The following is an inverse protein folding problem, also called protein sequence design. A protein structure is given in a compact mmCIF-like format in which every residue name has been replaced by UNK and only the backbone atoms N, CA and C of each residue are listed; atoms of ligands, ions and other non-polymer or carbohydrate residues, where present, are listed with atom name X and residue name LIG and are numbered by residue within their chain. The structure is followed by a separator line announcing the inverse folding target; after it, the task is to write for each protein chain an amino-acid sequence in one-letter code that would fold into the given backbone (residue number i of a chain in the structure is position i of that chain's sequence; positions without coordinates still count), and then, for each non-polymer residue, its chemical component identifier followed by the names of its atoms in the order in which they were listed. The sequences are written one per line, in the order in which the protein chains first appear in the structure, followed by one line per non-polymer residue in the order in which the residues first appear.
data_IF_251311197771
#
_entry.id   IF_251311197771
#
_cell.length_a   1.000
_cell.length_b   1.000
_cell.length_c   1.000
_cell.angle_alpha   90.00
_cell.angle_beta   90.00
_cell.angle_gamma   90.00
#
_symmetry.space_group_name_H-M   'P 1'
#
loop_
_entity.id
_entity.type
_entity.pdbx_description
1 polymer ?
#
# COMPACT_ATOMS: atom_id res chain seq x y z
N UNK A 1 -23.41 -28.54 22.72
CA UNK A 1 -22.39 -27.78 21.48
C UNK A 1 -23.22 -26.59 20.71
N UNK A 2 -23.14 -25.45 21.07
CA UNK A 2 -24.16 -24.29 20.57
C UNK A 2 -23.12 -23.76 18.71
N UNK A 3 -23.57 -24.55 17.80
CA UNK A 3 -23.01 -24.47 16.19
C UNK A 3 -23.51 -23.19 16.10
N UNK A 4 -22.30 -22.26 15.78
CA UNK A 4 -22.28 -21.18 15.38
C UNK A 4 -23.05 -20.91 13.39
N UNK A 5 -23.87 -20.30 13.22
CA UNK A 5 -24.75 -20.20 12.18
C UNK A 5 -23.06 -20.02 11.17
N UNK A 6 -23.05 -20.77 9.86
CA UNK A 6 -22.50 -20.16 8.85
C UNK A 6 -22.76 -18.90 8.13
N UNK A 7 -21.71 -17.89 8.70
CA UNK A 7 -21.44 -16.48 7.98
C UNK A 7 -21.97 -17.00 6.57
N UNK A 8 -22.97 -16.87 6.02
CA UNK A 8 -23.27 -16.05 4.72
C UNK A 8 -24.38 -15.06 4.50
N UNK A 9 -23.82 -14.03 4.76
CA UNK A 9 -24.44 -12.42 3.97
C UNK A 9 -23.05 -12.31 3.40
N UNK A 10 -23.42 -12.26 2.17
CA UNK A 10 -22.31 -11.72 0.97
C UNK A 10 -22.89 -10.61 1.01
N UNK A 11 -23.43 -9.87 1.89
CA UNK A 11 -23.89 -8.40 1.87
C UNK A 11 -22.47 -7.62 0.49
N UNK A 12 -22.68 -7.05 -0.64
CA UNK A 12 -21.50 -5.76 -1.04
C UNK A 12 -21.42 -4.98 0.01
N UNK A 13 -20.12 -4.92 0.16
CA UNK A 13 -19.14 -3.31 1.69
C UNK A 13 -19.24 -2.50 0.28
N UNK A 14 -19.72 -1.61 0.77
CA UNK A 14 -19.35 -0.07 0.30
C UNK A 14 -18.03 0.06 0.33
N UNK A 15 -17.29 0.66 -0.67
CA UNK A 15 -15.96 0.87 -0.83
C UNK A 15 -15.38 1.61 0.37
N UNK A 16 -14.47 0.78 0.83
CA UNK A 16 -13.72 1.76 2.41
C UNK A 16 -12.04 1.13 2.24
N UNK A 17 -11.68 1.50 3.09
CA UNK A 17 -10.07 0.63 3.40
C UNK A 17 -10.61 -0.46 4.63
N UNK A 18 -10.23 -1.70 3.99
CA UNK A 18 -10.25 -2.98 4.97
C UNK A 18 -9.34 -3.03 5.83
N UNK A 19 -9.85 -2.27 6.74
CA UNK A 19 -9.21 -1.71 8.42
C UNK A 19 -10.51 -1.36 9.07
N UNK A 20 -9.69 -0.96 10.85
CA UNK A 20 -10.51 -0.69 11.57
C UNK A 20 -11.07 0.73 11.22
N UNK A 21 -10.23 1.54 10.88
CA UNK A 21 -10.41 3.05 10.32
C UNK A 21 -10.11 3.09 9.09
N UNK A 22 -10.64 4.17 8.50
CA UNK A 22 -10.62 4.55 7.04
C UNK A 22 -9.28 5.39 6.71
N UNK A 23 -8.38 5.08 7.22
CA UNK A 23 -7.27 5.81 6.70
C UNK A 23 -6.54 5.51 5.73
N UNK A 24 -6.59 6.36 4.97
CA UNK A 24 -5.63 5.75 3.22
C UNK A 24 -4.13 6.42 3.46
N UNK A 25 -3.46 5.53 2.67
CA UNK A 25 -2.09 5.88 2.84
C UNK A 25 -2.06 7.43 1.72
N UNK A 26 -0.85 8.33 1.92
CA UNK A 26 -0.71 9.09 0.68
C UNK A 26 1.08 9.20 0.60
N UNK A 27 1.07 9.20 0.23
CA UNK A 27 2.73 9.17 -0.84
C UNK A 27 2.64 10.76 -1.55
N UNK A 28 3.91 11.48 -0.52
CA UNK A 28 4.55 12.50 -1.36
C UNK A 28 6.13 12.44 -2.56
N UNK A 29 6.10 12.92 -3.31
CA UNK A 29 6.95 12.99 -3.82
C UNK A 29 7.57 14.08 -4.77
N UNK A 30 7.68 15.33 -4.11
CA UNK A 30 7.67 17.01 -5.30
C UNK A 30 8.67 16.93 -5.06
N UNK A 31 9.72 17.51 -6.59
CA UNK A 31 10.42 18.14 -7.13
C UNK A 31 10.87 19.29 -7.59
N UNK A 32 11.17 20.58 -6.47
CA UNK A 32 11.04 21.72 -7.28
C UNK A 32 12.53 22.52 -7.24
N UNK A 33 13.18 22.62 -8.29
CA UNK A 33 14.15 23.69 -8.28
C UNK A 33 15.49 22.86 -7.92
N UNK A 34 15.84 21.79 -7.76
CA UNK A 34 16.92 20.63 -7.33
C UNK A 34 16.79 20.09 -5.86
N UNK A 35 15.51 20.72 -5.06
CA UNK A 35 15.24 20.50 -3.57
C UNK A 35 14.17 19.21 -3.59
N UNK A 36 14.02 18.23 -2.97
CA UNK A 36 13.16 16.84 -3.35
C UNK A 36 12.61 16.91 -1.70
N UNK A 37 11.30 16.89 -1.42
CA UNK A 37 10.38 16.46 -0.54
C UNK A 37 10.02 15.31 -0.74
N UNK A 38 10.07 13.97 0.09
CA UNK A 38 9.43 12.78 0.14
C UNK A 38 8.87 12.30 1.55
N UNK A 39 7.91 12.16 1.79
CA UNK A 39 6.77 11.44 2.45
C UNK A 39 5.92 10.41 2.39
N UNK A 40 5.63 9.74 3.25
CA UNK A 40 4.82 8.75 3.67
C UNK A 40 4.04 8.36 4.88
N UNK A 41 2.44 8.43 4.30
CA UNK A 41 1.90 9.20 5.67
C UNK A 41 0.50 8.51 5.87
N UNK A 42 -0.52 8.47 7.02
CA UNK A 42 -1.74 7.88 6.71
C UNK A 42 -2.62 9.36 6.83
N UNK A 43 -4.00 9.73 6.03
CA UNK A 43 -4.28 10.96 6.20
C UNK A 43 -5.85 10.30 6.46
N UNK A 44 -7.13 10.74 7.21
CA UNK A 44 -8.28 10.75 7.37
C UNK A 44 -9.20 11.30 5.67
N UNK A 45 -9.74 10.34 5.04
CA UNK A 45 -10.78 11.24 4.11
C UNK A 45 -11.78 12.25 4.68
N UNK A 46 -12.10 11.83 5.84
CA UNK A 46 -13.40 12.96 6.38
C UNK A 46 -12.88 14.15 6.78
N UNK A 47 -11.72 14.59 6.88
CA UNK A 47 -11.01 15.99 7.30
C UNK A 47 -11.40 16.74 6.75
N UNK A 48 -11.41 17.86 7.04
CA UNK A 48 -11.46 19.38 5.94
C UNK A 48 -10.51 19.52 5.38
N UNK A 49 -10.54 19.94 4.07
CA UNK A 49 -9.16 20.92 3.12
C UNK A 49 -8.73 22.00 4.10
N UNK A 50 -9.27 21.87 4.83
CA UNK A 50 -8.27 23.21 5.94
C UNK A 50 -7.01 22.32 6.46
N UNK A 51 -7.30 21.12 6.74
CA UNK A 51 -6.51 20.32 7.79
C UNK A 51 -5.18 20.19 6.53
N UNK A 52 -5.64 19.82 5.52
CA UNK A 52 -4.34 19.45 4.15
C UNK A 52 -3.57 20.93 4.24
N UNK A 53 -4.41 22.21 3.93
CA UNK A 53 -3.78 23.54 4.00
C UNK A 53 -2.91 23.76 4.82
N UNK A 54 -3.55 23.14 6.51
CA UNK A 54 -2.21 23.60 7.23
C UNK A 54 -1.49 22.66 7.93
N UNK A 55 -1.51 21.41 7.16
CA UNK A 55 -0.45 20.69 7.06
C UNK A 55 0.68 20.34 6.72
N UNK A 56 0.37 21.00 5.42
CA UNK A 56 1.72 21.40 4.14
C UNK A 56 1.96 22.77 4.37
N UNK A 57 1.25 23.69 5.05
CA UNK A 57 2.17 25.03 5.99
C UNK A 57 2.74 24.72 6.95
N UNK A 58 2.61 24.00 7.75
CA UNK A 58 3.43 23.18 9.00
C UNK A 58 4.84 22.82 8.63
N UNK A 59 4.47 21.36 7.71
CA UNK A 59 5.58 20.90 7.14
C UNK A 59 6.57 21.48 6.30
N UNK A 60 6.26 22.69 5.54
CA UNK A 60 7.11 23.53 5.14
C UNK A 60 7.64 24.42 6.08
N UNK A 61 7.34 25.20 6.61
CA UNK A 61 7.92 25.61 7.31
C UNK A 61 9.42 25.02 8.56
N UNK A 62 8.67 24.04 9.26
CA UNK A 62 9.35 22.72 9.87
C UNK A 62 11.08 22.37 9.09
N UNK A 63 10.52 22.11 8.10
CA UNK A 63 11.57 21.36 7.26
C UNK A 63 12.35 22.69 6.15
N UNK A 64 11.64 24.01 6.80
CA UNK A 64 12.34 24.91 6.06
C UNK A 64 12.40 25.33 4.41
N UNK A 65 11.55 24.52 3.89
CA UNK A 65 11.19 24.02 2.74
C UNK A 65 10.94 25.59 1.63
N UNK A 66 10.58 25.69 0.24
CA UNK A 66 10.51 26.93 -0.35
C UNK A 66 8.87 27.19 -0.01
N UNK A 67 8.31 28.13 -0.03
CA UNK A 67 6.44 28.60 -0.39
C UNK A 67 6.13 27.46 -1.01
N UNK A 68 6.47 28.02 -2.52
CA UNK A 68 5.79 26.74 -3.27
C UNK A 68 5.75 25.39 -3.14
N UNK A 69 5.97 24.93 -2.34
CA UNK A 69 5.77 23.44 -1.59
C UNK A 69 4.32 23.43 -1.01
N UNK A 70 3.86 24.22 -0.12
CA UNK A 70 3.16 24.54 0.33
C UNK A 70 1.69 24.20 -0.86
N UNK A 71 1.80 24.52 -2.48
CA UNK A 71 0.71 24.35 -2.86
C UNK A 71 0.69 23.06 -3.55
N UNK A 72 2.19 22.50 -3.75
CA UNK A 72 2.50 21.23 -4.30
C UNK A 72 2.10 20.00 -3.60
N UNK A 73 2.03 20.71 -2.37
CA UNK A 73 1.72 18.82 -1.21
C UNK A 73 0.42 19.03 -1.03
N UNK A 74 -0.53 20.35 -0.95
CA UNK A 74 -1.85 20.06 -0.86
C UNK A 74 -2.60 19.81 -2.00
N UNK A 75 -1.89 19.92 -3.98
CA UNK A 75 -2.55 19.61 -4.66
C UNK A 75 -2.07 17.98 -4.32
N UNK A 76 -0.74 17.11 -4.50
CA UNK A 76 -0.43 16.12 -4.53
C UNK A 76 -1.48 15.24 -3.61
N UNK A 77 -1.93 15.98 -2.71
CA UNK A 77 -2.63 15.22 -1.38
C UNK A 77 -4.47 15.36 -1.58
N UNK A 78 -4.55 16.54 -2.28
CA UNK A 78 -5.87 16.42 -3.02
C UNK A 78 -6.16 15.41 -4.00
N UNK A 79 -5.04 15.49 -4.67
CA UNK A 79 -5.36 14.13 -6.17
C UNK A 79 -5.71 13.16 -5.52
N UNK A 80 -4.52 12.56 -4.46
CA UNK A 80 -4.89 10.99 -3.56
C UNK A 80 -6.02 10.65 -3.33
N UNK A 81 -6.68 11.67 -2.73
CA UNK A 81 -8.02 11.87 -1.78
C UNK A 81 -9.02 12.14 -2.97
N UNK A 82 -8.70 12.56 -4.07
CA UNK A 82 -9.67 12.95 -5.39
C UNK A 82 -10.25 11.08 -5.76
N UNK A 83 -8.81 10.59 -5.88
CA UNK A 83 -8.53 8.75 -6.32
C UNK A 83 -9.42 8.34 -5.83
N UNK A 84 -9.86 8.32 -4.06
CA UNK A 84 -9.65 7.53 -3.00
C UNK A 84 -11.68 7.33 -3.35
N UNK A 85 -12.10 8.72 -3.13
CA UNK A 85 -12.90 9.19 -3.16
C UNK A 85 -14.15 9.08 -4.85
N UNK A 86 -13.18 8.76 -5.60
CA UNK A 86 -13.85 7.91 -6.96
C UNK A 86 -14.43 6.84 -6.81
N UNK A 87 -13.63 5.79 -5.91
CA UNK A 87 -14.23 4.85 -6.10
C UNK A 87 -15.78 4.68 -4.36
N UNK A 88 -15.44 5.38 -3.67
CA UNK A 88 -16.50 5.67 -2.07
C UNK A 88 -17.74 4.94 -2.64
N UNK A 89 -18.42 5.60 -3.72
CA UNK A 89 -19.88 5.38 -4.78
C UNK A 89 -19.80 3.44 -5.13
N UNK A 90 -19.05 2.67 -4.92
CA UNK A 90 -19.17 1.56 -5.51
C UNK A 90 -18.87 0.66 -4.45
N UNK A 91 -19.55 -0.60 -4.89
CA UNK A 91 -19.21 -1.74 -4.55
C UNK A 91 -18.25 -2.33 -4.45
N UNK A 92 -17.51 -3.00 -3.30
CA UNK A 92 -16.25 -4.04 -3.38
C UNK A 92 -16.49 -5.47 -2.51
N UNK A 93 -15.95 -6.71 -3.21
CA UNK A 93 -15.89 -7.76 -2.65
C UNK A 93 -14.90 -8.26 -2.35
N UNK A 94 -15.19 -8.14 -0.68
CA UNK A 94 -14.36 -8.37 0.18
C UNK A 94 -14.60 -10.19 0.01
N UNK A 95 -14.36 -10.97 -0.47
CA UNK A 95 -14.50 -12.31 -0.16
C UNK A 95 -13.37 -12.79 0.83
N UNK A 96 -13.90 -13.59 1.75
CA UNK A 96 -12.93 -14.46 2.88
C UNK A 96 -11.63 -14.56 1.75
N UNK A 97 -10.86 -14.04 2.19
CA UNK A 97 -9.40 -14.12 1.28
C UNK A 97 -8.18 -13.71 2.05
N UNK A 98 -7.00 -14.26 2.00
CA UNK A 98 -5.89 -14.50 2.68
C UNK A 98 -5.20 -14.19 1.55
N UNK A 99 -4.15 -12.87 1.78
CA UNK A 99 -2.91 -12.36 0.65
C UNK A 99 -2.25 -12.32 1.58
N UNK A 100 -1.06 -12.57 0.43
CA UNK A 100 0.41 -12.18 1.26
C UNK A 100 0.47 -10.31 1.48
N UNK A 101 0.90 -9.61 2.63
CA UNK A 101 1.60 -8.38 2.39
C UNK A 101 3.33 -8.44 2.05
N UNK A 102 3.56 -7.75 1.57
CA UNK A 102 5.09 -7.95 1.59
C UNK A 102 5.46 -6.51 1.80
N UNK A 103 6.96 -6.62 3.20
CA UNK A 103 7.53 -5.66 3.71
C UNK A 103 8.93 -5.62 3.38
N UNK A 104 9.65 -4.74 2.60
CA UNK A 104 10.62 -4.23 2.19
C UNK A 104 10.44 -2.60 2.07
N UNK A 105 11.38 -1.98 3.38
CA UNK A 105 11.38 -1.00 3.49
C UNK A 105 12.97 -0.42 4.31
N UNK A 106 12.94 0.94 3.54
CA UNK A 106 14.54 1.14 4.30
C UNK A 106 13.91 2.54 4.98
N UNK A 107 14.37 3.07 6.62
CA UNK A 107 13.58 3.93 7.09
C UNK A 107 15.20 4.21 8.10
N UNK A 108 15.69 4.99 7.28
CA UNK A 108 16.72 5.86 7.93
C UNK A 108 18.51 4.75 7.84
N UNK A 109 18.80 3.90 8.70
CA UNK A 109 19.56 3.15 9.03
C UNK A 109 18.71 1.61 8.90
N UNK A 110 18.06 1.59 8.80
CA UNK A 110 17.16 0.50 9.37
C UNK A 110 16.47 -0.37 7.96
N UNK A 111 16.86 -1.36 7.46
CA UNK A 111 16.11 -2.32 6.84
C UNK A 111 15.53 -3.70 6.90
N UNK A 112 14.32 -3.52 6.67
CA UNK A 112 13.07 -4.48 7.33
C UNK A 112 12.54 -4.86 5.79
N UNK A 113 12.65 -6.12 6.41
CA UNK A 113 12.33 -7.24 4.81
C UNK A 113 11.05 -8.07 5.16
N UNK A 114 10.20 -8.35 5.22
CA UNK A 114 8.86 -9.16 5.86
C UNK A 114 8.21 -9.79 4.94
N UNK A 115 7.59 -11.15 4.98
CA UNK A 115 6.36 -10.68 4.33
C UNK A 115 5.50 -12.01 5.24
N UNK A 116 3.97 -11.46 5.19
CA UNK A 116 3.62 -12.59 6.56
C UNK A 116 1.43 -12.53 5.41
N UNK A 117 1.50 -12.87 5.91
CA UNK A 117 -0.43 -13.22 5.80
C UNK A 117 -1.45 -12.23 6.21
N UNK A 118 -2.27 -11.78 5.14
CA UNK A 118 -3.47 -10.86 5.86
C UNK A 118 -4.75 -10.99 5.75
N UNK A 119 -5.86 -11.32 6.44
CA UNK A 119 -7.12 -11.61 6.41
C UNK A 119 -7.82 -10.22 6.08
N UNK A 120 -7.99 -9.82 4.36
CA UNK A 120 -8.95 -8.54 4.11
C UNK A 120 -10.33 -8.51 4.89
N UNK A 121 -10.95 -9.75 4.65
CA UNK A 121 -12.06 -9.82 5.41
C UNK A 121 -12.53 -8.76 7.10
N UNK A 122 -11.61 -9.28 7.66
CA UNK A 122 -11.30 -8.60 8.76
C UNK A 122 -11.07 -7.36 8.94
N UNK A 123 -12.62 -6.62 8.96
CA UNK A 123 -12.62 -5.06 8.98
C UNK A 123 -12.50 -4.57 9.93
N UNK A 124 -11.63 -5.05 11.15
CA UNK A 124 -11.61 -4.68 12.47
C UNK A 124 -10.07 -4.59 12.27
N UNK A 125 -9.25 -5.16 11.68
CA UNK A 125 -7.73 -4.89 11.90
C UNK A 125 -6.93 -3.47 11.50
N UNK A 126 -5.94 -3.37 12.55
CA UNK A 126 -5.65 -2.40 13.10
C UNK A 126 -3.73 -2.71 12.34
N UNK A 127 -3.63 -2.14 11.13
CA UNK A 127 -2.10 -1.78 10.40
C UNK A 127 -0.99 -1.06 11.89
N UNK A 128 -1.87 -0.23 12.64
CA UNK A 128 -0.69 0.48 12.97
C UNK A 128 -0.44 -0.49 14.22
N UNK A 129 -1.40 -1.04 14.76
CA UNK A 129 -1.43 -2.10 16.34
C UNK A 129 -0.59 -3.28 15.83
N UNK A 130 -0.38 -3.90 14.98
CA UNK A 130 0.92 -4.73 14.03
C UNK A 130 1.86 -4.04 13.70
N UNK A 131 2.01 -2.88 13.68
CA UNK A 131 3.29 -2.44 12.96
C UNK A 131 4.01 -1.99 14.35
N UNK A 132 3.58 -1.48 15.30
CA UNK A 132 4.04 -1.46 16.82
C UNK A 132 4.10 -2.87 17.41
N UNK A 133 3.24 -3.66 17.54
CA UNK A 133 4.07 -5.44 17.80
C UNK A 133 5.01 -5.71 16.86
N UNK A 134 4.76 -5.34 15.30
CA UNK A 134 6.33 -6.01 14.80
C UNK A 134 7.64 -4.88 15.20
N UNK A 135 7.47 -4.21 15.39
CA UNK A 135 8.53 -3.35 15.98
C UNK A 135 9.20 -4.09 17.64
N UNK A 136 8.39 -4.10 18.21
CA UNK A 136 8.67 -4.43 19.84
C UNK A 136 9.24 -6.00 19.96
N UNK A 137 8.77 -6.57 18.86
CA UNK A 137 9.22 -8.39 18.86
C UNK A 137 10.45 -8.74 18.41
N UNK A 138 10.74 -7.29 17.41
CA UNK A 138 11.85 -7.22 16.60
C UNK A 138 13.20 -6.31 17.62
N UNK A 139 12.37 -5.51 18.29
CA UNK A 139 13.67 -4.57 18.89
C UNK A 139 14.29 -3.66 17.94
N UNK A 140 13.23 -3.12 17.02
CA UNK A 140 13.84 -2.26 16.51
C UNK A 140 13.25 -0.53 17.45
N UNK A 141 13.85 0.20 17.69
CA UNK A 141 14.02 1.25 18.45
C UNK A 141 13.79 2.49 17.62
N UNK A 142 13.97 2.38 15.99
CA UNK A 142 13.88 3.55 15.21
C UNK A 142 12.20 3.70 15.00
N UNK A 143 11.78 5.26 15.88
CA UNK A 143 10.35 5.37 15.98
C UNK A 143 9.81 5.57 14.34
N UNK A 144 10.07 6.08 13.24
CA UNK A 144 10.07 5.89 11.98
C UNK A 144 9.67 4.76 10.95
N UNK A 145 10.34 3.68 11.93
CA UNK A 145 9.67 2.28 11.19
C UNK A 145 8.45 2.04 11.00
N UNK A 146 7.98 2.15 12.59
CA UNK A 146 6.37 2.02 12.44
C UNK A 146 5.76 2.21 12.08
N UNK A 147 5.59 3.61 11.98
CA UNK A 147 4.56 4.54 10.95
C UNK A 147 4.98 4.10 9.59
N UNK A 148 6.00 3.40 9.36
CA UNK A 148 6.22 3.45 7.62
C UNK A 148 5.69 1.37 7.28
N UNK A 149 5.94 0.52 8.31
CA UNK A 149 5.28 -0.13 7.67
C UNK A 149 3.62 -0.43 7.86
N UNK A 150 2.74 0.23 8.69
CA UNK A 150 1.83 0.62 8.65
C UNK A 150 1.01 1.26 7.59
N UNK A 151 1.93 2.37 6.70
CA UNK A 151 1.76 2.65 5.59
C UNK A 151 2.01 1.60 4.54
N UNK A 152 3.29 1.02 4.27
CA UNK A 152 3.52 -0.42 3.68
C UNK A 152 2.00 -1.06 3.24
N UNK A 153 1.32 -1.36 4.65
CA UNK A 153 0.39 -2.22 4.57
C UNK A 153 -0.78 -1.60 4.06
N UNK A 154 -1.05 -0.25 4.19
CA UNK A 154 -2.47 0.13 4.15
C UNK A 154 -1.99 0.24 2.35
N UNK A 155 -1.49 0.55 1.57
CA UNK A 155 -0.96 0.91 0.52
C UNK A 155 -1.25 -0.36 -0.01
N UNK A 156 -1.20 -1.48 0.00
CA UNK A 156 -1.47 -2.73 -0.19
C UNK A 156 -2.65 -3.37 -0.40
N UNK A 157 -3.01 -2.46 0.93
CA UNK A 157 -4.66 -3.08 1.34
C UNK A 157 -5.56 -1.80 0.07
N UNK A 158 -5.21 -1.18 0.09
CA UNK A 158 -5.93 0.15 -0.87
C UNK A 158 -5.78 -0.58 -2.17
N UNK A 159 -4.67 -0.95 -3.00
CA UNK A 159 -4.50 -1.81 -4.22
C UNK A 159 -5.36 -2.69 -4.48
N UNK A 160 -5.67 -3.93 -3.62
CA UNK A 160 -6.07 -4.82 -3.18
C UNK A 160 -7.95 -4.76 -3.29
N UNK A 161 -8.15 -3.40 -2.38
CA UNK A 161 -10.09 -2.89 -2.56
C UNK A 161 -10.07 -2.44 -3.41
N UNK A 162 -9.25 -2.12 -4.69
CA UNK A 162 -9.89 -1.07 -6.02
C UNK A 162 -9.75 -2.54 -6.95
N UNK A 163 -9.08 -3.49 -6.86
CA UNK A 163 -9.18 -4.74 -7.38
C UNK A 163 -10.40 -5.51 -7.43
N UNK A 164 -11.01 -5.15 -6.05
CA UNK A 164 -11.68 -5.93 -5.39
C UNK A 164 -13.00 -5.16 -6.05
N UNK A 165 -13.01 -3.58 -6.14
CA UNK A 165 -14.23 -2.80 -7.28
C UNK A 165 -14.29 -3.89 -8.60
N UNK A 166 -12.90 -3.67 -9.07
CA UNK A 166 -13.29 -3.84 -10.84
C UNK A 166 -13.69 -5.32 -10.67
N UNK A 167 -12.94 -5.89 -10.06
CA UNK A 167 -14.21 -7.65 -10.36
C UNK A 167 -15.14 -7.66 -9.93
N UNK A 168 -15.76 -6.67 -9.27
CA UNK A 168 -17.01 -6.67 -8.93
C UNK A 168 -18.14 -6.07 -10.22
N UNK A 169 -17.41 -4.69 -11.05
CA UNK A 169 -17.81 -4.57 -12.08
C UNK A 169 -18.25 -5.75 -13.01
N UNK A 170 -17.29 -6.25 -13.02
CA UNK A 170 -16.95 -7.40 -14.41
C UNK A 170 -17.70 -8.68 -13.78
N UNK A 171 -18.27 -8.76 -12.82
CA UNK A 171 -19.47 -10.07 -12.66
C UNK A 171 -20.58 -9.59 -12.58
N UNK A 172 -20.84 -8.29 -12.90
CA UNK A 172 -22.32 -7.71 -12.73
C UNK A 172 -22.53 -7.33 -14.30
N UNK A 173 -21.42 -7.13 -15.38
CA UNK A 173 -21.45 -7.15 -16.57
C UNK A 173 -21.58 -8.54 -17.65
N UNK A 174 -21.06 -9.57 -17.04
CA UNK A 174 -20.41 -11.32 -17.26
C UNK A 174 -22.05 -11.76 -17.60
N UNK A 175 -23.51 -11.17 -16.70
CA UNK A 175 -24.53 -11.88 -17.05
C UNK A 175 -25.37 -11.49 -18.29
N UNK A 176 -24.46 -10.39 -19.02
CA UNK A 176 -25.51 -10.02 -19.83
C UNK A 176 -24.17 -9.67 -21.66
N UNK A 177 -23.85 -11.64 -21.44
CA UNK A 177 -22.85 -10.82 -23.27
C UNK A 177 -22.21 -12.24 -23.15
N UNK A 178 -22.76 -13.32 -23.41
CA UNK A 178 -21.44 -14.81 -24.39
C UNK A 178 -21.36 -13.89 -25.49
N UNK A 179 -19.97 -13.02 -25.56
CA UNK A 179 -18.93 -13.73 -26.88
C UNK A 179 -17.79 -12.52 -26.66
N UNK A 180 -16.96 -12.86 -26.27
CA UNK A 180 -15.44 -12.77 -27.01
C UNK A 180 -15.07 -10.86 -26.76
N UNK A 181 -14.08 -10.87 -25.76
CA UNK A 181 -12.33 -10.39 -26.78
C UNK A 181 -11.82 -10.71 -24.86
N UNK A 182 -10.52 -11.32 -25.58
CA UNK A 182 -9.59 -11.95 -24.22
C UNK A 182 -8.79 -9.88 -23.62
N UNK A 183 -9.02 -9.61 -23.14
CA UNK A 183 -8.18 -8.54 -22.72
C UNK A 183 -6.91 -8.73 -21.30
N UNK A 184 -5.96 -9.43 -22.29
CA UNK A 184 -4.83 -9.17 -21.49
C UNK A 184 -4.48 -8.07 -20.84
N UNK A 185 -4.87 -7.25 -19.96
CA UNK A 185 -3.70 -6.75 -19.01
C UNK A 185 -2.80 -7.63 -18.13
N UNK A 186 -1.84 -7.22 -18.98
CA UNK A 186 -0.35 -7.64 -18.02
C UNK A 186 -0.24 -7.29 -16.88
N UNK A 187 -0.43 -6.99 -15.05
CA UNK A 187 -0.11 -6.69 -14.05
C UNK A 187 0.64 -7.93 -13.65
N UNK A 188 1.97 -7.69 -13.52
CA UNK A 188 2.88 -8.24 -13.10
C UNK A 188 3.34 -8.21 -11.39
N UNK A 189 1.96 -8.74 -10.86
CA UNK A 189 1.27 -9.05 -9.50
C UNK A 189 1.06 -10.27 -9.81
N UNK A 190 2.31 -11.01 -8.96
CA UNK A 190 1.83 -12.56 -8.79
C UNK A 190 0.33 -12.57 -8.03
N UNK A 191 -0.29 -13.48 -8.97
CA UNK A 191 -1.74 -13.40 -7.94
C UNK A 191 -1.63 -14.95 -7.28
N UNK A 192 -1.17 -14.33 -6.19
CA UNK A 192 -0.64 -15.58 -5.16
C UNK A 192 -1.82 -15.53 -3.84
N UNK A 193 -3.27 -14.89 -4.41
CA UNK A 193 -4.04 -15.03 -3.62
C UNK A 193 -4.55 -16.40 -3.04
N UNK A 194 -3.95 -16.74 -1.82
CA UNK A 194 -4.34 -18.19 -1.61
C UNK A 194 -5.77 -18.11 -1.23
N UNK A 195 -6.61 -19.39 -1.73
CA UNK A 195 -7.78 -19.36 -1.60
C UNK A 195 -7.97 -20.24 0.02
N UNK A 196 -8.82 -19.76 1.04
CA UNK A 196 -8.95 -20.11 2.43
C UNK A 196 -9.45 -21.54 2.70
N UNK A 197 -10.17 -22.16 1.56
CA UNK A 197 -10.95 -23.66 0.97
C UNK A 197 -9.50 -24.51 1.47
N UNK A 198 -8.44 -24.13 0.32
CA UNK A 198 -7.50 -24.56 0.14
C UNK A 198 -6.41 -24.96 1.35
N UNK A 199 -6.39 -23.83 2.19
CA UNK A 199 -5.20 -23.70 3.07
C UNK A 199 -5.82 -23.92 4.52
N UNK A 200 -7.13 -24.21 4.59
CA UNK A 200 -7.84 -24.48 5.94
C UNK A 200 -8.96 -25.52 5.48
N UNK A 201 -9.21 -25.78 4.53
CA UNK A 201 -10.35 -27.01 4.51
C UNK A 201 -9.66 -28.09 5.27
N UNK A 202 -10.81 -29.28 5.43
CA UNK A 202 -10.34 -30.66 5.78
C UNK A 202 -8.79 -31.20 5.65
N UNK A 203 -7.97 -30.54 4.72
CA UNK A 203 -6.94 -31.37 4.92
C UNK A 203 -5.63 -29.95 4.66
N UNK A 204 -6.34 -28.77 5.21
CA UNK A 204 -5.54 -28.37 5.61
C UNK A 204 -4.70 -28.27 7.07
N UNK A 205 -3.13 -27.61 6.79
CA UNK A 205 -2.59 -27.27 8.00
C UNK A 205 -2.04 -25.82 8.13
N UNK A 206 -2.71 -25.79 9.37
CA UNK A 206 -2.25 -24.61 10.37
C UNK A 206 -1.08 -24.12 10.57
N UNK A 207 -0.25 -25.37 10.52
CA UNK A 207 1.60 -25.55 10.11
C UNK A 207 1.78 -24.80 8.77
N UNK A 208 2.85 -23.53 8.96
CA UNK A 208 3.39 -23.93 7.27
C UNK A 208 4.99 -25.00 7.21
N UNK A 209 4.73 -25.42 5.73
CA UNK A 209 5.47 -26.70 5.64
C UNK A 209 7.12 -26.06 6.01
N UNK A 210 7.83 -26.52 6.15
CA UNK A 210 9.32 -25.74 6.92
C UNK A 210 10.00 -25.53 5.99
N UNK A 211 9.96 -26.12 4.14
CA UNK A 211 10.80 -25.65 2.94
C UNK A 211 10.14 -24.08 2.92
N UNK A 212 9.34 -23.98 3.25
CA UNK A 212 8.32 -22.30 2.81
C UNK A 212 8.69 -21.25 4.53
N UNK A 213 9.89 -21.57 5.06
CA UNK A 213 9.78 -20.75 6.53
C UNK A 213 10.82 -19.64 6.21
N UNK A 214 11.47 -19.66 5.33
CA UNK A 214 12.33 -18.74 5.29
C UNK A 214 11.86 -17.32 4.50
N UNK A 215 10.42 -17.78 3.86
CA UNK A 215 9.77 -16.65 3.13
C UNK A 215 8.77 -16.02 3.93
N UNK A 216 8.66 -16.13 5.40
CA UNK A 216 8.07 -15.61 6.04
C UNK A 216 9.05 -15.44 7.50
N UNK A 217 10.02 -15.23 7.55
CA UNK A 217 11.11 -14.99 9.02
C UNK A 217 11.21 -13.47 7.97
N UNK A 218 10.85 -12.42 9.09
CA UNK A 218 11.57 -11.14 9.05
C UNK A 218 12.80 -11.38 9.15
N UNK A 219 13.65 -10.39 8.05
CA UNK A 219 14.89 -9.79 8.39
C UNK A 219 15.32 -8.03 8.76
N UNK A 220 15.63 -7.75 9.49
CA UNK A 220 16.13 -6.51 10.06
C UNK A 220 17.54 -6.64 9.93
N UNK A 221 18.47 -5.39 8.68
CA UNK A 221 19.93 -5.62 8.63
C UNK A 221 19.31 -3.99 9.30
N UNK A 222 20.87 -3.70 10.36
CA UNK A 222 21.13 -1.88 10.32
C UNK A 222 22.66 -1.73 9.72
N UNK A 223 22.55 -1.15 8.71
CA UNK A 223 23.16 -0.36 8.08
C UNK A 223 24.00 0.34 8.82
N UNK A 224 25.46 0.81 8.09
CA UNK A 224 26.26 2.12 8.88
C UNK A 224 25.91 3.28 8.16
N UNK A 225 26.21 4.27 8.55
CA UNK A 225 26.35 5.42 7.98
C UNK A 225 26.99 5.52 7.01
N UNK A 226 27.81 4.82 6.51
CA UNK A 226 28.40 4.99 5.08
C UNK A 226 28.07 4.13 4.16
N UNK A 227 27.46 3.22 4.36
CA UNK A 227 26.32 2.12 3.88
C UNK A 227 24.94 2.94 3.13
N UNK A 228 24.35 3.12 4.53
CA UNK A 228 23.20 4.50 3.86
C UNK A 228 23.18 5.40 3.58
N UNK A 229 24.94 6.51 3.26
CA UNK A 229 24.79 7.31 2.51
C UNK A 229 25.19 6.87 0.90
N UNK A 230 26.20 5.54 0.82
CA UNK A 230 26.28 5.12 -0.36
C UNK A 230 25.08 4.50 -0.87
N UNK A 231 23.96 4.25 -0.46
CA UNK A 231 22.96 3.55 -0.83
C UNK A 231 21.77 4.89 -1.54
N UNK A 232 21.84 6.12 -0.36
CA UNK A 232 21.08 7.14 -0.94
C UNK A 232 21.54 7.69 -2.62
N UNK A 233 23.24 7.47 -2.37
CA UNK A 233 23.86 8.33 -3.56
C UNK A 233 23.84 7.19 -4.81
N UNK A 234 23.39 5.56 -5.03
CA UNK A 234 23.46 5.10 -5.66
C UNK A 234 21.53 5.23 -6.00
N UNK A 235 20.68 5.56 -5.44
CA UNK A 235 19.65 5.75 -5.70
C UNK A 235 19.35 7.26 -6.63
N UNK A 236 19.64 8.34 -5.62
CA UNK A 236 19.64 9.52 -6.71
C UNK A 236 20.30 9.19 -8.07
N UNK A 237 20.99 8.54 -8.30
CA UNK A 237 22.56 8.56 -9.62
C UNK A 237 20.93 7.68 -10.10
N UNK A 238 20.89 6.52 -10.00
CA UNK A 238 19.74 5.54 -10.73
C UNK A 238 18.81 6.11 -10.85
N UNK A 239 17.92 7.16 -9.98
CA UNK A 239 16.65 7.87 -10.36
C UNK A 239 17.10 8.82 -11.64
N UNK A 240 18.23 9.69 -11.53
CA UNK A 240 18.44 10.77 -12.31
C UNK A 240 18.72 9.64 -14.12
N UNK A 241 19.62 8.34 -13.98
CA UNK A 241 19.29 7.86 -14.88
C UNK A 241 18.01 7.13 -15.83
N UNK A 242 17.06 6.94 -14.52
CA UNK A 242 15.64 6.38 -15.32
C UNK A 242 14.95 7.69 -15.97
N UNK A 243 14.95 9.12 -15.23
CA UNK A 243 14.46 10.40 -16.08
C UNK A 243 14.83 10.56 -16.79
N UNK A 244 16.31 10.42 -17.62
CA UNK A 244 16.98 10.60 -18.47
C UNK A 244 16.28 9.59 -19.64
N UNK A 245 16.10 8.35 -19.64
CA UNK A 245 15.50 7.46 -19.90
C UNK A 245 13.84 7.82 -20.86
N UNK A 246 13.48 7.89 -19.68
CA UNK A 246 11.85 8.81 -19.51
C UNK A 246 11.77 9.83 -20.68
N UNK A 247 12.99 10.65 -20.52
CA UNK A 247 12.90 11.49 -21.47
C UNK A 247 13.26 11.62 -22.50
N UNK A 248 13.88 10.81 -22.94
CA UNK A 248 14.22 10.03 -24.40
C UNK A 248 13.42 9.22 -25.25
N UNK A 249 12.83 8.31 -24.16
CA UNK A 249 11.73 7.68 -25.02
C UNK A 249 10.17 8.58 -25.22
N UNK A 250 10.19 9.30 -24.48
CA UNK A 250 8.72 10.34 -24.80
C UNK A 250 9.29 11.36 -26.17
N UNK A 251 10.47 11.61 -26.44
CA UNK A 251 11.13 12.31 -27.24
C UNK A 251 11.12 11.47 -28.37
N UNK A 252 11.11 10.18 -28.66
CA UNK A 252 10.91 8.84 -29.65
C UNK A 252 9.28 8.61 -29.97
N UNK A 253 8.64 9.12 -29.10
CA UNK A 253 7.13 8.88 -29.15
C UNK A 253 6.82 10.38 -30.17
N UNK A 254 6.93 11.18 -29.79
CA UNK A 254 6.20 12.78 -29.79
C UNK A 254 6.88 12.50 -31.42
N UNK A 255 7.88 11.97 -31.52
CA UNK A 255 8.61 11.68 -33.47
C UNK A 255 8.02 10.78 -34.14
N UNK A 256 7.22 10.02 -34.24
CA UNK A 256 7.08 9.20 -34.97
C UNK A 256 5.31 9.23 -34.66
#
# INVERSE_FOLDING_TARGET
MKSHPPCSSKTPVRFRMPTAENLIPIRLDIENEGQRFKDSFTWNPTDPDSEVISFAKRTVKDLKLPPIFITQISQSIHSQLAEFRSYEGQEMHLKERIVPIKLDIRVNNTVLRDQFLWDISNLESDPEEFARTLCKDLDIEDLEVGPTIAVCIREQLFEIAIQGVASARESRVGKKGRRGAESFINSKMSSSSLDLVKLFGSKGSVVRKRKDWYLYEPIVDILSNEEAEALDAREVRNARLKKKLDEKEDSFQERS
#
